data_IF_059199477889
#
_entry.id   IF_059199477889
#
_cell.length_a   1.000
_cell.length_b   1.000
_cell.length_c   1.000
_cell.angle_alpha   90.00
_cell.angle_beta   90.00
_cell.angle_gamma   90.00
#
_symmetry.space_group_name_H-M   'P 1'
#
loop_
_entity.id
_entity.type
_entity.pdbx_description
1 polymer ?
#
# COMPACT_ATOMS: atom_id res chain seq x y z
N UNK A 1 -13.66 29.94 7.46
CA UNK A 1 -12.22 29.10 7.35
C UNK A 1 -12.57 28.04 8.33
N UNK A 2 -12.51 26.86 7.80
CA UNK A 2 -13.12 25.64 8.49
C UNK A 2 -11.78 25.47 9.80
N UNK A 3 -12.62 25.41 11.02
CA UNK A 3 -11.62 25.07 12.21
C UNK A 3 -10.91 23.43 12.16
N UNK A 4 -9.55 23.69 12.37
CA UNK A 4 -9.30 21.87 12.30
C UNK A 4 -9.70 21.66 13.44
N UNK A 5 -10.64 20.05 12.86
CA UNK A 5 -10.70 19.42 14.17
C UNK A 5 -9.86 18.51 14.69
N UNK A 6 -9.09 18.99 16.27
CA UNK A 6 -7.76 18.33 16.40
C UNK A 6 -8.28 16.67 16.64
N UNK A 7 -8.71 15.96 16.76
CA UNK A 7 -9.39 14.72 16.57
C UNK A 7 -9.99 14.27 15.40
N UNK A 8 -9.89 15.04 14.18
CA UNK A 8 -10.60 14.45 13.07
C UNK A 8 -9.51 13.90 12.07
N UNK A 9 -10.38 13.34 11.19
CA UNK A 9 -9.28 12.42 9.73
C UNK A 9 -9.03 13.59 8.82
N UNK A 10 -8.06 13.38 8.23
CA UNK A 10 -7.43 14.47 7.28
C UNK A 10 -8.59 14.61 5.88
N UNK A 11 -8.50 15.77 5.69
CA UNK A 11 -9.69 16.02 4.86
C UNK A 11 -8.94 14.35 3.19
N UNK A 12 -7.70 15.04 2.73
CA UNK A 12 -7.67 13.82 1.99
C UNK A 12 -6.96 12.21 1.91
N UNK A 13 -7.25 12.20 3.18
CA UNK A 13 -7.60 10.75 3.41
C UNK A 13 -8.81 10.19 3.15
N UNK A 14 -10.05 11.01 3.63
CA UNK A 14 -11.12 10.76 3.43
C UNK A 14 -11.39 10.70 1.73
N UNK A 15 -11.33 11.66 1.67
CA UNK A 15 -11.54 12.06 -0.07
C UNK A 15 -10.66 10.99 -0.82
N UNK A 16 -9.37 10.35 -0.53
CA UNK A 16 -9.07 9.13 -1.21
C UNK A 16 -9.79 7.96 -0.74
N UNK A 17 -10.41 7.81 0.12
CA UNK A 17 -10.75 6.48 0.93
C UNK A 17 -12.24 5.99 -0.13
N UNK A 18 -12.80 7.04 -0.25
CA UNK A 18 -14.21 7.21 -1.43
C UNK A 18 -14.04 6.80 -2.73
N UNK A 19 -12.67 6.88 -3.26
CA UNK A 19 -12.21 6.88 -4.27
C UNK A 19 -12.23 8.20 -5.83
N UNK A 20 -12.21 8.62 -4.78
CA UNK A 20 -12.22 10.31 -5.60
C UNK A 20 -10.82 10.70 -5.97
N UNK A 21 -9.68 9.61 -5.80
CA UNK A 21 -8.64 9.44 -6.41
C UNK A 21 -7.26 8.98 -5.10
N UNK A 22 -5.90 9.24 -5.82
CA UNK A 22 -4.62 9.45 -4.44
C UNK A 22 -4.83 10.49 -3.48
N UNK A 23 -4.21 9.92 -2.20
CA UNK A 23 -3.92 11.43 -1.47
C UNK A 23 -3.77 12.45 -2.09
N UNK A 24 -2.48 12.56 -3.10
CA UNK A 24 -2.00 13.63 -3.76
C UNK A 24 -2.77 14.52 -4.15
N UNK A 25 -3.94 13.79 -5.66
CA UNK A 25 -4.85 14.46 -6.22
C UNK A 25 -5.72 15.01 -5.53
N UNK A 26 -6.67 14.47 -4.04
CA UNK A 26 -7.13 14.74 -3.34
C UNK A 26 -6.90 16.08 -2.77
N UNK A 27 -5.38 16.31 -2.27
CA UNK A 27 -4.48 17.73 -2.11
C UNK A 27 -4.78 18.57 -3.05
N UNK A 28 -4.53 18.17 -4.42
CA UNK A 28 -4.84 18.84 -5.46
C UNK A 28 -6.20 19.15 -5.26
N UNK A 29 -6.91 19.04 -5.07
CA UNK A 29 -8.50 19.11 -5.48
C UNK A 29 -9.15 20.36 -4.28
N UNK A 30 -8.18 20.14 -2.82
CA UNK A 30 -8.48 20.86 -1.48
C UNK A 30 -8.30 22.25 -1.96
N UNK A 31 -6.36 21.84 -2.36
CA UNK A 31 -5.78 23.43 -3.13
C UNK A 31 -6.21 24.29 -4.05
N UNK A 32 -7.30 23.48 -4.55
CA UNK A 32 -7.99 24.41 -5.89
C UNK A 32 -9.00 25.04 -5.40
N UNK A 33 -9.72 24.33 -3.93
CA UNK A 33 -10.80 25.29 -3.54
C UNK A 33 -12.36 24.35 -3.72
N UNK A 34 -11.94 23.11 -4.78
CA UNK A 34 -12.99 22.38 -5.30
C UNK A 34 -13.64 22.00 -3.94
N UNK A 35 -13.36 21.72 -2.91
CA UNK A 35 -13.61 20.76 -1.57
C UNK A 35 -14.43 22.25 -0.66
N UNK A 36 -15.32 21.32 -0.47
CA UNK A 36 -16.11 22.41 0.81
C UNK A 36 -16.52 21.13 1.93
N UNK A 37 -16.46 21.93 3.01
CA UNK A 37 -17.16 20.88 4.39
C UNK A 37 -18.02 22.13 5.35
N UNK A 38 -18.98 21.57 5.47
CA UNK A 38 -20.11 21.72 5.74
C UNK A 38 -20.68 23.75 5.17
N UNK A 39 -20.21 23.63 3.83
CA UNK A 39 -20.57 24.87 3.46
C UNK A 39 -19.47 25.84 3.06
N UNK A 40 -18.32 25.81 3.96
CA UNK A 40 -17.03 26.50 3.67
C UNK A 40 -15.74 25.57 3.34
N UNK A 41 -15.15 26.48 1.83
CA UNK A 41 -13.89 25.90 1.49
C UNK A 41 -12.83 25.40 2.36
N UNK A 42 -12.38 24.28 1.96
CA UNK A 42 -11.54 23.71 2.73
C UNK A 42 -9.91 24.47 2.88
N UNK A 43 -9.09 24.11 3.26
CA UNK A 43 -8.21 23.94 3.21
C UNK A 43 -7.06 22.72 3.09
N UNK A 44 -5.35 22.90 2.53
CA UNK A 44 -4.56 21.92 2.99
C UNK A 44 -4.60 22.03 4.68
N UNK A 45 -4.44 20.37 4.64
CA UNK A 45 -4.08 19.82 6.11
C UNK A 45 -5.47 20.02 7.09
N UNK A 46 -6.46 20.68 6.72
CA UNK A 46 -8.09 20.54 7.17
C UNK A 46 -7.92 18.86 7.43
N UNK A 47 -8.87 18.72 8.99
CA UNK A 47 -9.15 17.29 9.44
C UNK A 47 -10.75 17.33 9.67
N UNK A 48 -11.01 16.48 9.69
CA UNK A 48 -12.98 16.44 9.61
C UNK A 48 -13.34 15.31 10.35
N UNK A 49 -14.68 15.31 11.24
CA UNK A 49 -15.05 14.38 11.93
C UNK A 49 -16.01 13.38 10.61
N UNK A 50 -15.40 12.08 10.32
CA UNK A 50 -16.43 11.78 9.05
C UNK A 50 -18.16 11.13 9.52
N UNK A 51 -18.22 11.49 10.62
CA UNK A 51 -19.42 11.04 11.29
C UNK A 51 -20.41 12.40 10.93
N UNK A 52 -20.16 13.27 11.26
CA UNK A 52 -20.86 14.21 11.26
C UNK A 52 -20.49 15.74 10.24
N UNK A 53 -19.31 15.25 9.50
CA UNK A 53 -18.93 16.13 8.26
C UNK A 53 -19.84 16.34 7.32
N UNK A 54 -20.18 17.46 6.58
CA UNK A 54 -21.10 17.29 5.07
C UNK A 54 -19.79 17.67 3.94
N UNK A 55 -19.41 16.99 3.73
CA UNK A 55 -18.25 17.06 2.32
C UNK A 55 -18.62 17.49 0.75
N UNK A 56 -18.35 18.05 0.33
CA UNK A 56 -19.12 18.30 -1.20
C UNK A 56 -17.60 18.60 -1.94
N UNK A 57 -17.43 18.02 -2.96
CA UNK A 57 -16.66 18.20 -4.46
C UNK A 57 -17.35 18.92 -5.45
N UNK A 58 -16.95 19.89 -5.84
CA UNK A 58 -17.65 20.86 -6.53
C UNK A 58 -19.21 21.12 -6.88
N UNK A 59 -19.48 20.43 -4.78
CA UNK A 59 -21.28 20.95 -4.87
C UNK A 59 -21.93 19.54 -4.61
N UNK A 60 -21.30 18.19 -5.28
CA UNK A 60 -21.70 17.40 -5.25
C UNK A 60 -21.36 16.36 -3.69
N UNK A 61 -22.82 15.85 -2.66
CA UNK A 61 -22.14 15.75 -1.60
C UNK A 61 -21.05 14.52 -1.88
N UNK A 62 -20.08 14.11 -1.08
CA UNK A 62 -19.18 12.68 -1.48
C UNK A 62 -20.00 11.79 -0.23
N UNK A 63 -20.27 10.66 -0.52
CA UNK A 63 -20.65 9.57 0.22
C UNK A 63 -19.84 9.12 1.23
N UNK A 64 -20.07 8.59 2.54
CA UNK A 64 -18.85 8.74 3.57
C UNK A 64 -18.27 7.22 3.51
N UNK A 65 -18.59 6.39 2.96
CA UNK A 65 -18.14 5.31 3.52
C UNK A 65 -18.21 3.70 2.31
N UNK A 66 -17.12 4.11 1.17
CA UNK A 66 -17.41 2.58 0.64
C UNK A 66 -16.82 1.69 2.06
N UNK A 67 -17.78 0.28 1.61
CA UNK A 67 -16.98 -0.65 2.48
C UNK A 67 -15.91 -1.33 2.72
N UNK A 68 -15.55 -1.57 3.58
CA UNK A 68 -13.53 -2.43 3.51
C UNK A 68 -13.74 -3.58 2.52
N UNK A 69 -12.90 -3.11 1.99
CA UNK A 69 -12.53 -4.64 0.83
C UNK A 69 -11.22 -4.47 0.93
N UNK A 70 -10.89 -6.42 0.90
CA UNK A 70 -9.91 -6.83 0.84
C UNK A 70 -9.49 -7.96 0.09
N UNK A 71 -8.94 -8.31 -0.93
CA UNK A 71 -7.98 -8.84 -2.01
C UNK A 71 -7.01 -9.70 -1.28
N UNK A 72 -6.92 -10.90 -1.97
CA UNK A 72 -5.94 -11.99 -1.50
C UNK A 72 -5.28 -12.10 -3.11
N UNK A 73 -4.46 -11.64 -3.36
CA UNK A 73 -4.10 -11.84 -4.94
C UNK A 73 -2.61 -13.07 -4.86
N UNK A 74 -2.82 -14.22 -5.81
CA UNK A 74 -1.56 -14.70 -6.42
C UNK A 74 -1.25 -13.87 -7.03
N UNK A 75 -0.29 -12.80 -7.26
CA UNK A 75 0.23 -12.11 -8.31
C UNK A 75 0.93 -13.16 -9.24
N UNK A 76 0.68 -13.32 -10.76
CA UNK A 76 1.63 -13.67 -11.88
C UNK A 76 2.77 -12.74 -12.35
N UNK A 77 3.56 -13.40 -12.79
CA UNK A 77 5.08 -12.91 -13.31
C UNK A 77 4.79 -12.02 -14.44
N UNK A 78 5.18 -10.86 -14.55
CA UNK A 78 5.01 -9.89 -15.75
C UNK A 78 4.01 -8.77 -15.39
N UNK A 79 3.38 -8.72 -14.31
CA UNK A 79 2.36 -7.67 -13.52
C UNK A 79 3.01 -7.05 -12.70
N UNK A 80 3.19 -5.54 -13.26
CA UNK A 80 3.56 -4.49 -11.75
C UNK A 80 3.15 -4.21 -11.08
N UNK A 81 3.41 -4.23 -9.68
CA UNK A 81 2.92 -3.90 -8.42
C UNK A 81 2.57 -2.28 -8.27
N UNK A 82 1.65 -1.58 -8.72
CA UNK A 82 1.18 -0.33 -8.93
C UNK A 82 -0.37 -0.14 -9.03
N UNK A 83 -0.89 1.26 -8.78
CA UNK A 83 -1.79 1.86 -8.97
C UNK A 83 -2.18 2.28 -10.33
N UNK A 84 -1.21 2.56 -10.62
CA UNK A 84 -1.11 2.90 -11.96
C UNK A 84 0.21 3.43 -12.98
N UNK A 85 0.40 2.75 -14.05
CA UNK A 85 1.52 2.89 -14.85
C UNK A 85 1.90 3.40 -15.78
N UNK A 86 3.06 4.39 -15.86
CA UNK A 86 2.82 5.62 -17.28
C UNK A 86 3.34 4.88 -18.62
N UNK A 87 3.73 3.55 -18.14
CA UNK A 87 4.16 2.80 -19.95
C UNK A 87 3.36 1.71 -19.90
N UNK A 88 2.02 1.56 -19.54
CA UNK A 88 0.80 1.31 -19.38
C UNK A 88 0.97 -0.33 -19.74
N UNK A 89 1.70 -0.84 -18.69
CA UNK A 89 1.87 -2.45 -18.45
C UNK A 89 0.77 -2.68 -17.89
N UNK A 90 0.58 -4.27 -17.39
CA UNK A 90 0.03 -4.73 -16.96
C UNK A 90 -0.02 -4.72 -15.46
N UNK A 91 -0.98 -4.20 -14.50
CA UNK A 91 -0.96 -4.12 -13.07
C UNK A 91 -1.71 -4.66 -12.13
N UNK A 92 -1.24 -4.66 -10.97
CA UNK A 92 -2.00 -5.30 -9.98
C UNK A 92 -3.74 -5.03 -9.41
N UNK A 93 -3.94 -4.09 -9.97
CA UNK A 93 -5.20 -3.33 -9.80
C UNK A 93 -6.49 -4.06 -11.00
N UNK A 94 -5.52 -4.16 -12.37
CA UNK A 94 -6.23 -4.69 -13.71
C UNK A 94 -6.74 -5.98 -13.36
N UNK A 95 -6.36 -6.62 -11.99
CA UNK A 95 -6.71 -8.56 -11.98
C UNK A 95 -7.57 -8.11 -10.87
N UNK A 96 -8.44 -6.99 -10.45
CA UNK A 96 -9.45 -7.09 -9.30
C UNK A 96 -10.78 -6.17 -9.96
N UNK A 97 -11.51 -6.08 -9.29
CA UNK A 97 -12.90 -5.45 -9.25
C UNK A 97 -12.38 -4.15 -9.53
N UNK A 98 -12.79 -3.31 -9.83
CA UNK A 98 -12.89 -2.14 -10.09
C UNK A 98 -13.46 -1.18 -9.46
N UNK A 99 -14.52 -1.35 -8.57
CA UNK A 99 -15.13 -0.57 -7.96
C UNK A 99 -15.69 -2.07 -6.50
N UNK A 100 -15.02 -1.24 -5.24
CA UNK A 100 -14.72 -0.18 -4.82
C UNK A 100 -12.76 0.12 -4.85
N UNK A 101 -12.76 1.13 -5.29
CA UNK A 101 -10.91 1.45 -5.25
C UNK A 101 -10.18 0.86 -4.64
N UNK A 102 -9.68 0.19 -4.64
CA UNK A 102 -8.38 -0.50 -4.00
C UNK A 102 -6.68 -0.01 -4.14
N UNK A 103 -5.84 -0.45 -3.62
CA UNK A 103 -4.67 -0.17 -3.88
C UNK A 103 -3.71 -1.14 -3.33
N UNK A 104 -2.35 -1.51 -3.67
CA UNK A 104 -1.24 -2.80 -3.01
C UNK A 104 -1.21 -2.81 -1.57
N UNK A 105 -0.73 -3.65 -0.95
CA UNK A 105 -0.18 -3.55 -0.18
C UNK A 105 1.29 -3.71 0.04
N UNK A 106 2.19 -2.95 0.13
CA UNK A 106 3.73 -3.78 -0.10
C UNK A 106 3.97 -3.26 -2.11
N UNK A 107 5.00 -4.12 -1.58
CA UNK A 107 5.16 -4.74 -3.35
C UNK A 107 5.98 -5.99 -3.38
N UNK A 108 5.74 -6.54 -4.90
CA UNK A 108 6.50 -7.99 -5.40
C UNK A 108 7.09 -7.03 -6.78
N UNK A 109 7.92 -7.14 -6.62
CA UNK A 109 8.61 -7.26 -8.38
C UNK A 109 8.02 -7.66 -9.37
N UNK A 110 8.42 -6.92 -10.73
CA UNK A 110 7.26 -7.67 -11.86
C UNK A 110 7.18 -8.92 -12.02
N UNK A 111 9.23 -9.45 -12.25
CA UNK A 111 8.82 -11.31 -11.97
C UNK A 111 8.68 -12.10 -10.78
N UNK A 112 7.77 -11.40 -9.49
CA UNK A 112 7.83 -11.90 -8.25
C UNK A 112 6.41 -12.70 -8.34
N UNK A 113 6.07 -13.45 -8.04
CA UNK A 113 5.21 -14.18 -7.90
C UNK A 113 4.55 -14.25 -6.07
N UNK A 114 3.47 -14.59 -6.08
CA UNK A 114 2.80 -14.98 -5.03
C UNK A 114 1.66 -13.63 -4.14
N UNK A 115 1.83 -14.48 -3.13
CA UNK A 115 0.67 -13.27 -2.00
C UNK A 115 0.72 -11.61 -2.23
N UNK A 116 -0.32 -11.19 -3.09
CA UNK A 116 -0.15 -9.95 -2.55
C UNK A 116 -1.36 -9.06 -1.96
N UNK A 117 -1.67 -8.14 -1.44
CA UNK A 117 -3.10 -7.94 -0.10
C UNK A 117 -3.16 -6.29 -1.28
N UNK A 118 -4.41 -6.55 -1.32
CA UNK A 118 -5.47 -5.12 -2.43
C UNK A 118 -6.35 -4.69 -1.25
N UNK A 119 -6.58 -3.60 -0.75
CA UNK A 119 -6.96 -2.40 0.06
C UNK A 119 -7.46 -1.55 -0.34
N UNK A 120 -8.59 -0.89 0.23
CA UNK A 120 -9.06 0.39 0.57
C UNK A 120 -8.62 1.16 1.68
N UNK A 121 -8.38 -0.12 2.80
CA UNK A 121 -7.94 0.18 4.06
C UNK A 121 -6.26 0.37 4.36
N UNK A 122 -6.45 1.92 4.40
CA UNK A 122 -4.85 2.78 4.46
C UNK A 122 -4.26 2.33 5.87
N UNK A 123 -4.85 2.08 6.83
CA UNK A 123 -4.39 1.89 7.92
C UNK A 123 -3.59 0.15 8.09
N UNK A 124 -4.73 -0.36 7.69
CA UNK A 124 -4.13 -2.23 7.73
C UNK A 124 -2.70 -2.11 6.73
N UNK A 125 -3.18 -1.14 5.80
CA UNK A 125 -1.69 -1.23 4.92
C UNK A 125 -0.72 -0.13 5.37
N UNK A 126 -0.93 0.50 5.86
CA UNK A 126 0.52 1.25 6.76
C UNK A 126 1.29 0.51 7.73
N UNK A 127 0.12 -0.34 8.50
CA UNK A 127 0.69 -1.46 9.59
C UNK A 127 1.40 -2.30 9.10
N UNK A 128 0.94 -3.10 7.93
CA UNK A 128 1.58 -4.46 7.42
C UNK A 128 3.02 -3.73 6.36
N UNK A 129 3.18 -2.98 6.43
CA UNK A 129 4.12 -1.80 5.44
C UNK A 129 4.98 -1.63 6.25
N UNK A 130 4.85 -0.49 6.95
CA UNK A 130 5.75 0.24 8.05
C UNK A 130 6.93 -0.82 8.31
N UNK A 131 8.26 -0.44 8.50
CA UNK A 131 9.40 -1.00 8.85
C UNK A 131 9.56 -1.18 10.29
N UNK A 132 9.04 -0.23 11.11
CA UNK A 132 8.55 -0.47 12.72
C UNK A 132 7.93 -1.56 13.35
N UNK A 133 6.55 -1.99 12.33
CA UNK A 133 5.77 -2.83 13.01
C UNK A 133 6.55 -4.48 12.57
N UNK A 134 7.14 -4.24 11.73
CA UNK A 134 8.56 -5.73 11.77
C UNK A 134 7.23 -6.81 11.37
N UNK A 135 6.20 -7.05 10.37
CA UNK A 135 5.70 -7.83 9.83
C UNK A 135 6.72 -8.88 8.63
N UNK A 136 6.45 -10.02 9.39
CA UNK A 136 7.27 -11.22 8.64
C UNK A 136 6.87 -11.19 7.60
N UNK A 137 7.64 -11.58 6.28
CA UNK A 137 7.31 -11.47 5.04
C UNK A 137 7.98 -13.19 4.65
N UNK A 138 7.18 -14.02 4.09
CA UNK A 138 8.32 -15.64 3.59
C UNK A 138 8.34 -15.58 2.32
N UNK A 139 9.15 -15.99 1.97
CA UNK A 139 9.46 -16.25 0.45
C UNK A 139 9.71 -17.13 -0.27
N UNK A 140 9.59 -18.09 -1.11
CA UNK A 140 10.67 -19.36 -1.94
C UNK A 140 11.20 -18.39 -3.25
N UNK A 141 12.48 -18.68 -2.68
CA UNK A 141 13.18 -18.12 -3.47
C UNK A 141 14.12 -19.44 -3.90
N UNK A 142 13.95 -19.50 -5.63
CA UNK A 142 14.67 -20.51 -6.32
C UNK A 142 16.22 -19.52 -7.12
N UNK A 143 17.22 -20.40 -6.71
CA UNK A 143 18.88 -19.89 -6.79
C UNK A 143 19.49 -20.90 -8.04
N UNK A 144 20.02 -20.00 -8.67
CA UNK A 144 20.86 -20.82 -9.73
C UNK A 144 22.17 -21.98 -8.69
N UNK A 145 22.42 -22.98 -8.73
CA UNK A 145 22.80 -23.90 -8.28
C UNK A 145 22.11 -24.23 -6.89
N UNK A 146 23.58 -24.86 -6.12
CA UNK A 146 22.95 -25.41 -4.64
C UNK A 146 23.60 -24.50 -3.51
N UNK A 147 23.23 -23.91 -2.73
CA UNK A 147 23.42 -22.96 -1.65
C UNK A 147 24.55 -23.71 -0.85
N UNK A 148 25.92 -23.46 -0.71
CA UNK A 148 26.66 -23.80 0.28
C UNK A 148 26.07 -23.73 1.89
N UNK A 149 26.44 -24.46 3.09
CA UNK A 149 26.06 -24.35 4.01
C UNK A 149 26.49 -23.33 4.90
N UNK A 150 27.41 -22.56 4.72
CA UNK A 150 28.27 -21.42 5.07
C UNK A 150 27.49 -19.91 3.98
N UNK A 151 26.81 -20.06 3.24
CA UNK A 151 26.11 -19.05 2.46
C UNK A 151 24.50 -18.96 3.06
N UNK A 152 24.43 -19.73 3.22
CA UNK A 152 22.51 -19.89 4.37
C UNK A 152 22.93 -19.68 5.23
N UNK A 153 24.24 -19.49 6.06
CA UNK A 153 24.25 -18.98 7.58
C UNK A 153 25.00 -17.71 7.36
N UNK A 154 25.26 -17.52 6.30
CA UNK A 154 25.64 -15.80 6.08
C UNK A 154 24.53 -14.98 6.06
N UNK A 155 23.81 -15.48 4.88
CA UNK A 155 21.57 -15.15 4.74
C UNK A 155 21.26 -14.69 6.23
N UNK A 156 21.59 -15.37 7.31
CA UNK A 156 20.66 -15.60 8.41
C UNK A 156 21.44 -14.57 9.50
N UNK A 157 22.93 -14.61 9.25
CA UNK A 157 23.51 -13.22 10.38
C UNK A 157 23.49 -11.88 9.42
N UNK A 158 22.38 -11.73 8.39
CA UNK A 158 22.76 -10.77 7.58
C UNK A 158 23.91 -10.26 6.74
N UNK A 159 23.58 -10.15 5.19
CA UNK A 159 24.90 -9.63 4.17
C UNK A 159 25.01 -8.12 4.31
N UNK A 160 25.73 -7.90 3.89
CA UNK A 160 26.67 -5.93 3.39
C UNK A 160 25.95 -6.20 1.92
N UNK A 161 24.82 -5.13 1.60
CA UNK A 161 24.94 -4.30 0.28
C UNK A 161 24.91 -3.01 0.09
N UNK A 162 24.48 -2.34 -0.86
CA UNK A 162 25.09 -0.78 -1.32
C UNK A 162 24.11 0.04 -0.41
N UNK A 163 23.60 -0.19 0.62
CA UNK A 163 22.49 0.63 1.24
C UNK A 163 22.62 0.12 3.16
N UNK A 164 23.40 -0.78 3.04
CA UNK A 164 23.85 -1.00 4.53
C UNK A 164 23.71 -2.65 4.84
N UNK A 165 23.91 -3.19 5.73
CA UNK A 165 23.83 -4.81 6.60
C UNK A 165 22.50 -4.80 6.56
N UNK A 166 22.22 -6.05 6.18
CA UNK A 166 20.51 -6.37 6.02
C UNK A 166 20.35 -7.14 7.58
N UNK A 167 19.56 -6.85 8.17
CA UNK A 167 18.96 -7.54 9.28
C UNK A 167 18.87 -9.13 9.18
N UNK A 168 18.88 -9.64 10.08
CA UNK A 168 19.14 -11.16 10.49
C UNK A 168 18.15 -11.72 10.06
N UNK A 169 17.83 -12.91 8.86
CA UNK A 169 16.75 -13.71 8.21
C UNK A 169 16.67 -14.84 8.80
N UNK A 170 15.29 -15.41 8.88
CA UNK A 170 15.41 -16.92 8.74
C UNK A 170 15.21 -17.69 7.46
N UNK A 171 16.22 -18.49 7.36
CA UNK A 171 16.41 -18.76 5.85
C UNK A 171 16.59 -20.58 6.11
N UNK A 172 15.60 -21.25 4.99
CA UNK A 172 16.07 -22.62 5.07
C UNK A 172 16.07 -23.48 3.91
N UNK A 173 17.16 -23.88 3.76
CA UNK A 173 17.11 -24.83 2.40
C UNK A 173 15.80 -25.86 2.56
N UNK A 174 14.88 -26.00 1.47
CA UNK A 174 13.76 -26.52 1.69
C UNK A 174 13.77 -27.51 0.07
N UNK A 175 14.51 -26.87 -0.86
CA UNK A 175 15.19 -27.99 -2.10
C UNK A 175 16.32 -27.95 -1.88
N UNK A 176 17.05 -28.83 -3.54
CA UNK A 176 18.22 -28.54 -4.08
C UNK A 176 18.84 -27.10 -4.17
N UNK A 177 17.93 -26.07 -5.15
CA UNK A 177 18.34 -25.08 -5.15
C UNK A 177 17.15 -24.07 -4.81
N UNK A 178 16.19 -24.17 -3.81
CA UNK A 178 15.53 -23.70 -3.22
C UNK A 178 15.53 -23.27 -1.71
N UNK A 179 15.72 -21.85 -1.57
CA UNK A 179 15.38 -21.77 0.17
C UNK A 179 14.33 -21.06 0.67
N UNK A 180 13.54 -21.36 1.36
CA UNK A 180 12.45 -20.41 2.41
C UNK A 180 13.05 -19.31 2.89
N UNK A 181 12.72 -18.39 2.91
CA UNK A 181 13.37 -16.95 3.72
C UNK A 181 12.57 -15.94 4.27
N UNK A 182 12.38 -15.79 5.41
CA UNK A 182 11.48 -14.96 6.12
C UNK A 182 12.58 -13.82 6.46
N UNK A 183 11.60 -12.39 6.42
CA UNK A 183 12.84 -10.97 6.55
C UNK A 183 11.09 -10.19 6.56
N UNK A 184 11.22 -9.11 7.67
CA UNK A 184 11.14 -8.68 8.34
C UNK A 184 11.37 -6.46 7.80
#
# INVERSE_FOLDING_TARGET
VVVPAADGERLQKVLARVGLGSRRVCEELIGEGRVTVDGAVAELGCRVNVESARIEVDGAPVGVRPGLVYYLLNKPAGVVTTASDPHDRPTVVDLVPDDPRVFPVGRLDAQTEGLLLLTNDGDLAHRLTHPSFGVDKEYLAEVEGRPSPAAVRRLREGVVLEDGRTAPARAVLVDASVLRITIH
#
